data_IF_160223321257
#
_entry.id   IF_160223321257
#
_cell.length_a   1.000
_cell.length_b   1.000
_cell.length_c   1.000
_cell.angle_alpha   90.00
_cell.angle_beta   90.00
_cell.angle_gamma   90.00
#
_symmetry.space_group_name_H-M   'P 1'
#
loop_
_entity.id
_entity.type
_entity.pdbx_description
1 polymer ?
#
# COMPACT_ATOMS: atom_id res chain seq x y z
N UNK A 1 2.47 -6.76 10.84
CA UNK A 1 3.39 -5.64 10.31
C UNK A 1 2.06 -5.21 9.41
N UNK A 2 1.35 -4.10 10.12
CA UNK A 2 0.95 -3.32 9.11
C UNK A 2 1.06 -2.10 8.25
N UNK A 3 0.79 -2.19 6.65
CA UNK A 3 1.00 -1.23 6.02
C UNK A 3 -0.39 -0.98 5.05
N UNK A 4 0.28 0.61 5.12
CA UNK A 4 -0.60 1.34 3.93
C UNK A 4 -0.15 1.12 2.56
N UNK A 5 -1.55 0.41 1.49
CA UNK A 5 -1.41 0.48 0.38
C UNK A 5 -1.79 1.61 -0.87
N UNK A 6 -1.86 1.77 -1.68
CA UNK A 6 -2.70 3.06 -2.36
C UNK A 6 -2.44 2.71 -3.70
N UNK A 7 -3.63 2.48 -4.59
CA UNK A 7 -3.61 2.43 -5.52
C UNK A 7 -2.96 3.31 -6.87
N UNK A 8 -2.28 2.75 -7.74
CA UNK A 8 -1.22 3.87 -8.36
C UNK A 8 -2.43 4.48 -9.46
N UNK A 9 -4.16 4.35 -10.00
CA UNK A 9 -4.63 5.11 -10.52
C UNK A 9 -5.06 6.01 -9.38
N UNK A 10 -5.14 5.97 -8.08
CA UNK A 10 -5.63 7.39 -7.56
C UNK A 10 -4.22 7.88 -7.28
N UNK A 11 -3.64 7.40 -7.05
CA UNK A 11 -1.82 8.16 -7.29
C UNK A 11 -1.56 9.41 -8.31
N UNK A 12 -2.24 9.11 -9.85
CA UNK A 12 -2.16 9.18 -11.13
C UNK A 12 -3.11 10.28 -10.96
N UNK A 13 -4.51 10.00 -10.59
CA UNK A 13 -5.34 11.06 -9.97
C UNK A 13 -5.21 12.00 -9.39
N UNK A 14 -4.57 11.88 -8.45
CA UNK A 14 -4.19 12.95 -7.58
C UNK A 14 -2.96 13.85 -8.02
N UNK A 15 -2.09 12.99 -8.81
CA UNK A 15 -1.43 14.23 -9.11
C UNK A 15 -2.47 15.45 -10.12
N UNK A 16 -2.99 14.42 -11.27
CA UNK A 16 -3.63 14.76 -12.06
C UNK A 16 -4.68 16.31 -11.66
N UNK A 17 -5.51 16.03 -10.37
CA UNK A 17 -6.13 17.33 -9.83
C UNK A 17 -4.64 18.24 -8.98
N UNK A 18 -3.75 18.36 -8.03
CA UNK A 18 -2.59 18.76 -8.09
C UNK A 18 -2.54 19.56 -8.97
N UNK A 19 -2.47 19.45 -10.06
CA UNK A 19 -2.11 20.28 -11.75
C UNK A 19 -3.07 20.94 -12.38
N UNK A 20 -4.27 20.37 -11.83
CA UNK A 20 -5.98 21.33 -12.08
C UNK A 20 -6.07 22.11 -10.86
N UNK A 21 -5.89 21.92 -10.06
CA UNK A 21 -6.37 22.90 -9.18
C UNK A 21 -5.84 24.47 -9.22
N UNK A 22 -6.57 25.60 -9.44
CA UNK A 22 -6.26 26.81 -9.24
C UNK A 22 -5.52 26.60 -10.91
N UNK A 23 -5.82 26.14 -11.82
CA UNK A 23 -5.23 26.18 -13.12
C UNK A 23 -4.97 27.77 -13.84
N UNK A 24 -5.50 28.39 -13.04
CA UNK A 24 -5.45 30.02 -14.01
C UNK A 24 -4.29 30.95 -12.80
N UNK A 25 -4.20 30.22 -11.64
CA UNK A 25 -3.46 30.81 -11.07
C UNK A 25 -1.76 30.49 -11.07
N UNK A 26 -1.44 31.36 -11.88
CA UNK A 26 -0.02 30.99 -12.29
C UNK A 26 1.09 30.82 -10.56
N UNK A 27 1.06 31.54 -9.76
CA UNK A 27 1.46 31.88 -8.56
C UNK A 27 1.73 29.60 -8.22
N UNK A 28 0.70 29.04 -8.44
CA UNK A 28 1.08 27.99 -7.72
C UNK A 28 1.57 26.78 -8.53
N UNK A 29 1.68 26.67 -10.14
CA UNK A 29 2.41 26.05 -10.98
C UNK A 29 4.32 26.24 -10.72
N UNK A 30 4.77 26.82 -9.40
CA UNK A 30 5.91 26.16 -9.31
C UNK A 30 5.96 25.05 -8.48
N UNK A 31 7.12 24.39 -9.19
CA UNK A 31 7.38 23.38 -8.46
C UNK A 31 7.65 23.95 -6.87
N UNK A 32 6.89 23.32 -5.94
CA UNK A 32 7.08 23.59 -4.47
C UNK A 32 6.33 25.19 -4.22
N UNK A 33 5.05 25.16 -4.34
CA UNK A 33 4.40 25.87 -3.68
C UNK A 33 4.01 25.50 -2.21
N UNK A 34 5.63 24.88 -1.72
CA UNK A 34 5.13 24.87 -0.45
C UNK A 34 4.45 23.66 0.34
N UNK A 35 2.90 23.66 -0.30
CA UNK A 35 2.94 22.15 0.07
C UNK A 35 2.70 20.56 0.03
N UNK A 36 2.78 19.82 0.79
CA UNK A 36 2.93 18.52 0.78
C UNK A 36 1.31 17.49 1.03
N UNK A 37 1.46 16.61 -0.37
CA UNK A 37 -0.38 15.66 -0.16
C UNK A 37 0.39 14.28 -0.44
N UNK A 38 -0.42 13.58 0.81
CA UNK A 38 -0.15 12.32 0.87
C UNK A 38 -1.07 11.48 0.31
N UNK A 39 -0.64 10.65 -1.09
CA UNK A 39 -1.76 9.69 -1.24
C UNK A 39 -1.81 8.11 -0.93
N UNK A 40 -2.51 8.13 -0.06
CA UNK A 40 -2.48 6.83 0.83
C UNK A 40 -3.90 6.41 0.81
N UNK A 41 -4.16 4.97 1.24
CA UNK A 41 -5.58 4.34 1.31
C UNK A 41 -6.02 5.14 2.84
N UNK A 42 -7.07 4.88 3.29
CA UNK A 42 -7.37 5.59 4.44
C UNK A 42 -7.49 4.15 5.69
N UNK A 43 -6.97 3.17 5.21
CA UNK A 43 -6.68 1.99 6.11
C UNK A 43 -5.47 1.26 6.17
N UNK A 44 -5.14 0.88 7.16
CA UNK A 44 -3.65 -0.17 7.03
C UNK A 44 -4.14 -1.42 7.23
N UNK A 45 -3.67 -2.39 6.49
CA UNK A 45 -4.16 -3.67 6.33
C UNK A 45 -2.82 -4.79 6.69
N UNK A 46 -2.95 -5.57 7.32
CA UNK A 46 -1.74 -6.49 7.34
C UNK A 46 -1.29 -7.72 6.91
N UNK A 47 -0.03 -8.10 6.46
CA UNK A 47 -0.28 -9.14 5.42
C UNK A 47 -1.37 -10.42 5.39
N UNK A 48 -1.40 -10.43 6.85
CA UNK A 48 -2.41 -11.96 7.24
C UNK A 48 -3.85 -11.75 6.11
N UNK A 49 -4.04 -10.14 6.82
CA UNK A 49 -5.96 -9.39 6.16
C UNK A 49 -5.71 -9.69 4.56
N UNK A 50 -4.60 -9.19 4.22
CA UNK A 50 -4.11 -9.73 2.55
C UNK A 50 -4.05 -10.68 2.06
N UNK A 51 -3.89 -12.05 2.44
CA UNK A 51 -3.91 -13.78 2.82
C UNK A 51 -5.80 -13.80 2.14
N UNK A 52 -6.10 -13.28 3.56
CA UNK A 52 -7.35 -13.37 3.49
C UNK A 52 -7.96 -13.04 2.62
N UNK A 53 -8.01 -11.66 2.23
CA UNK A 53 -9.04 -10.75 1.22
C UNK A 53 -8.30 -11.97 -0.33
N UNK A 54 -6.91 -12.29 -0.51
CA UNK A 54 -7.12 -13.26 -1.39
C UNK A 54 -7.56 -14.41 -1.51
N UNK A 55 -7.56 -15.05 -0.43
CA UNK A 55 -8.21 -16.45 -0.43
C UNK A 55 -9.83 -16.23 -0.11
N UNK A 56 -10.42 -15.05 -0.21
CA UNK A 56 -11.70 -15.28 -0.03
C UNK A 56 -12.66 -14.96 -1.97
N UNK A 57 -11.53 -14.26 -1.87
CA UNK A 57 -11.90 -13.65 -3.57
C UNK A 57 -11.39 -14.78 -4.39
N UNK A 58 -10.46 -15.59 -4.28
CA UNK A 58 -10.28 -16.84 -5.54
C UNK A 58 -10.14 -18.57 -4.66
N UNK A 59 -11.42 -18.14 -3.86
CA UNK A 59 -11.00 -19.59 -3.51
C UNK A 59 -10.87 -21.28 -3.96
N UNK A 60 -10.47 -21.32 -5.16
CA UNK A 60 -10.69 -22.34 -6.15
C UNK A 60 -9.42 -22.56 -6.48
N UNK A 61 -8.27 -21.44 -6.37
CA UNK A 61 -7.00 -21.54 -7.01
C UNK A 61 -5.65 -22.39 -6.25
N UNK A 62 -5.10 -23.13 -7.16
CA UNK A 62 -4.31 -23.80 -6.81
C UNK A 62 -2.72 -22.87 -6.15
N UNK A 63 -2.70 -21.42 -6.56
CA UNK A 63 -1.47 -20.98 -5.89
C UNK A 63 -2.12 -20.19 -4.48
N UNK A 64 -3.12 -20.59 -4.13
CA UNK A 64 -3.26 -20.32 -2.20
C UNK A 64 -2.52 -21.28 -1.95
N UNK A 65 -2.48 -22.57 -2.50
CA UNK A 65 -0.91 -23.33 -1.27
C UNK A 65 0.12 -23.07 -1.41
N UNK A 66 0.70 -21.75 -2.38
CA UNK A 66 2.23 -20.70 -1.77
C UNK A 66 1.56 -19.42 -0.65
N UNK A 67 0.22 -19.38 -0.49
CA UNK A 67 0.54 -18.06 0.45
C UNK A 67 1.04 -19.03 1.84
N UNK A 68 1.62 -17.35 2.63
CA UNK A 68 1.93 -17.68 3.84
C UNK A 68 0.50 -17.91 4.97
N UNK A 69 0.58 -19.06 5.80
CA UNK A 69 -0.37 -19.64 6.35
C UNK A 69 0.09 -19.30 8.29
N UNK A 70 1.88 -18.92 8.16
CA UNK A 70 2.15 -18.64 9.67
C UNK A 70 1.99 -17.39 9.95
N UNK A 71 0.71 -17.23 10.66
CA UNK A 71 1.12 -15.55 11.47
C UNK A 71 2.48 -15.37 12.47
N UNK A 72 3.60 -14.27 12.11
CA UNK A 72 4.42 -13.82 12.78
C UNK A 72 4.15 -12.59 13.58
N UNK A 73 2.53 -12.36 13.48
CA UNK A 73 2.19 -11.14 13.97
C UNK A 73 2.07 -11.45 15.47
N UNK A 74 2.81 -10.17 16.00
CA UNK A 74 3.15 -9.89 17.34
C UNK A 74 4.88 -9.69 17.96
N UNK A 75 4.97 -9.75 19.38
CA UNK A 75 6.73 -9.26 19.39
C UNK A 75 7.71 -10.05 19.13
N UNK A 76 7.16 -11.89 19.61
CA UNK A 76 7.72 -12.62 19.47
C UNK A 76 8.36 -12.97 17.64
N UNK A 77 7.54 -12.54 16.58
CA UNK A 77 7.40 -13.07 15.28
C UNK A 77 8.39 -11.88 14.78
N UNK A 78 8.20 -10.36 15.12
CA UNK A 78 9.09 -9.31 15.20
C UNK A 78 10.14 -9.39 15.36
N UNK A 79 10.55 -10.05 17.11
CA UNK A 79 12.44 -10.31 17.01
C UNK A 79 12.99 -11.55 16.56
N UNK A 80 12.34 -12.45 15.81
CA UNK A 80 12.55 -13.06 15.09
C UNK A 80 13.05 -12.42 13.46
N UNK A 81 12.12 -11.91 13.18
CA UNK A 81 12.33 -11.06 11.75
C UNK A 81 13.56 -10.08 11.87
N UNK A 82 13.52 -9.40 13.03
CA UNK A 82 14.85 -8.31 13.47
C UNK A 82 15.91 -8.91 12.71
N UNK A 83 16.06 -10.38 14.12
CA UNK A 83 17.12 -11.32 13.89
C UNK A 83 17.57 -11.90 12.90
N UNK A 84 16.62 -12.20 12.00
CA UNK A 84 16.69 -12.71 10.40
C UNK A 84 17.37 -11.60 9.50
N UNK A 85 16.75 -10.12 9.55
CA UNK A 85 17.15 -9.25 9.17
C UNK A 85 18.74 -8.66 9.30
N UNK A 86 19.20 -9.03 10.72
CA UNK A 86 20.62 -8.69 10.59
C UNK A 86 21.64 -9.57 9.53
N UNK A 87 21.33 -10.79 9.06
CA UNK A 87 21.99 -10.94 7.76
C UNK A 87 21.50 -10.68 6.50
N UNK A 88 20.68 -9.46 6.42
CA UNK A 88 19.90 -8.81 5.34
C UNK A 88 20.82 -8.17 4.94
N UNK A 89 21.43 -7.29 3.22
CA UNK A 89 21.83 -6.66 2.72
C UNK A 89 21.36 -5.24 3.60
N UNK A 90 22.20 -4.02 3.38
CA UNK A 90 21.61 -3.10 4.51
C UNK A 90 20.34 -2.30 3.94
N UNK A 91 19.85 -1.58 3.07
CA UNK A 91 18.89 -1.28 2.57
C UNK A 91 17.58 -2.11 2.89
N UNK A 92 17.83 -3.71 2.89
CA UNK A 92 16.57 -4.69 3.31
C UNK A 92 16.20 -4.44 5.06
N UNK A 93 17.47 -4.41 5.38
CA UNK A 93 17.44 -4.39 7.07
C UNK A 93 17.27 -3.14 7.37
N UNK A 94 17.48 -2.29 6.99
CA UNK A 94 16.65 -0.82 7.47
C UNK A 94 15.63 -0.60 7.43
N UNK A 95 15.19 -0.97 6.35
CA UNK A 95 13.62 -1.17 5.80
C UNK A 95 12.92 -2.08 6.77
N UNK A 96 13.30 -2.95 7.13
CA UNK A 96 12.54 -3.96 8.57
C UNK A 96 12.61 -3.67 9.69
N UNK A 97 14.02 -2.71 10.34
CA UNK A 97 13.82 -2.21 11.30
C UNK A 97 12.91 -0.80 11.68
N UNK A 98 12.88 -0.05 10.10
CA UNK A 98 12.56 1.09 10.41
C UNK A 98 10.79 0.65 10.52
N UNK A 99 10.18 -0.17 10.19
CA UNK A 99 8.91 -0.15 10.14
C UNK A 99 8.30 -1.35 10.73
N UNK A 100 9.17 -2.55 10.95
CA UNK A 100 8.42 -3.42 11.58
C UNK A 100 8.24 -3.07 13.39
N UNK A 101 6.83 -3.65 13.44
CA UNK A 101 6.43 -3.62 14.91
C UNK A 101 5.88 -1.60 15.38
N UNK A 102 6.21 -1.24 14.44
CA UNK A 102 5.50 0.40 14.64
C UNK A 102 4.18 0.63 13.78
N UNK A 103 3.14 1.13 14.43
CA UNK A 103 2.03 1.93 13.95
C UNK A 103 2.78 3.09 12.64
N UNK A 104 1.90 2.97 11.66
CA UNK A 104 2.33 4.12 10.68
C UNK A 104 0.91 4.46 10.71
N UNK A 105 1.07 6.01 10.57
CA UNK A 105 -0.25 7.08 10.69
C UNK A 105 0.07 7.80 9.38
N UNK A 106 -1.02 7.71 8.02
CA UNK A 106 -1.13 7.87 7.21
C UNK A 106 -2.52 8.82 7.08
N UNK A 107 -2.43 9.77 6.52
CA UNK A 107 -4.23 10.55 6.18
C UNK A 107 -4.18 11.26 4.89
N UNK A 108 -4.78 10.72 4.13
CA UNK A 108 -5.45 11.72 2.78
C UNK A 108 -6.01 12.50 3.00
N UNK A 109 -6.51 12.99 4.45
CA UNK A 109 -7.73 13.99 4.55
C UNK A 109 -7.21 15.48 3.81
N UNK A 110 -6.50 15.69 3.36
CA UNK A 110 -5.91 16.76 2.70
C UNK A 110 -6.10 16.49 1.80
N UNK A 111 -5.98 15.56 0.66
CA UNK A 111 -6.37 15.35 0.06
C UNK A 111 -8.04 15.34 -0.85
N UNK A 112 -8.46 14.44 -0.08
CA UNK A 112 -9.95 14.52 0.31
C UNK A 112 -10.62 16.13 0.29
N UNK A 113 -10.38 16.99 0.90
CA UNK A 113 -10.92 18.57 1.20
C UNK A 113 -10.00 19.71 0.16
N UNK A 114 -9.13 19.37 -0.09
CA UNK A 114 -8.63 20.62 -1.36
C UNK A 114 -8.30 20.14 -2.34
N UNK A 115 -9.09 18.50 -2.61
CA UNK A 115 -8.60 18.08 -3.95
C UNK A 115 -10.13 17.82 -4.43
N UNK A 116 -11.17 17.29 -3.83
CA UNK A 116 -12.40 17.17 -4.13
C UNK A 116 -12.49 15.26 -4.40
N UNK A 117 -10.92 14.86 -4.29
CA UNK A 117 -10.82 12.72 -4.04
C UNK A 117 -11.21 12.58 -3.27
N UNK A 118 -12.96 12.35 -3.11
CA UNK A 118 -13.59 11.61 -1.87
C UNK A 118 -13.14 10.06 -1.79
N UNK A 119 -12.91 9.91 -2.79
CA UNK A 119 -12.95 8.33 -3.03
C UNK A 119 -11.62 7.85 -3.45
N UNK A 120 -11.68 6.61 -2.67
CA UNK A 120 -9.98 5.83 -3.02
C UNK A 120 -10.25 4.46 -2.98
N UNK A 121 -9.49 3.65 -4.16
CA UNK A 121 -10.08 2.29 -4.73
C UNK A 121 -9.59 1.41 -2.97
N UNK A 122 -10.85 0.77 -2.45
CA UNK A 122 -10.49 0.33 -1.47
C UNK A 122 -9.24 -1.49 -1.81
N UNK A 123 -8.76 -1.27 -0.36
CA UNK A 123 -8.25 -2.75 -0.27
C UNK A 123 -8.39 -3.76 -0.96
N UNK A 124 -9.73 -4.03 -1.06
CA UNK A 124 -10.40 -5.67 -1.52
C UNK A 124 -9.91 -5.41 -2.80
N UNK A 125 -10.74 -4.10 -3.87
CA UNK A 125 -10.36 -3.96 -5.51
C UNK A 125 -8.99 -4.20 -5.85
N UNK A 126 -8.48 -3.33 -4.94
CA UNK A 126 -6.73 -3.38 -5.90
C UNK A 126 -5.72 -4.40 -5.81
N UNK A 127 -6.14 -5.19 -4.47
CA UNK A 127 -5.81 -6.58 -4.07
C UNK A 127 -6.29 -7.24 -5.40
N UNK A 128 -7.77 -7.69 -5.53
CA UNK A 128 -8.08 -8.37 -6.31
C UNK A 128 -7.86 -8.31 -7.75
N UNK A 129 -8.03 -7.18 -8.72
CA UNK A 129 -7.48 -6.76 -9.71
C UNK A 129 -5.59 -6.87 -9.69
N UNK A 130 -4.74 -6.97 -9.08
CA UNK A 130 -3.72 -7.02 -9.09
C UNK A 130 -3.45 -8.52 -9.15
N UNK A 131 -3.79 -9.35 -8.61
CA UNK A 131 -3.82 -10.78 -8.33
C UNK A 131 -4.35 -11.26 -9.61
N UNK A 132 -5.98 -10.67 -10.13
CA UNK A 132 -6.15 -11.04 -11.81
C UNK A 132 -5.24 -10.74 -12.53
N UNK A 133 -4.78 -9.44 -12.78
CA UNK A 133 -3.57 -8.90 -13.81
C UNK A 133 -2.39 -9.99 -13.58
N UNK A 134 -1.41 -10.50 -12.10
CA UNK A 134 -0.66 -11.33 -12.33
C UNK A 134 -1.14 -12.65 -13.18
N UNK A 135 -2.63 -13.30 -12.49
CA UNK A 135 -2.22 -14.12 -13.19
C UNK A 135 -2.26 -13.93 -14.79
N UNK A 136 -3.27 -13.01 -15.47
CA UNK A 136 -3.38 -13.10 -16.90
C UNK A 136 -1.56 -12.77 -17.47
N UNK A 137 -0.88 -12.41 -16.97
CA UNK A 137 0.16 -11.96 -17.38
C UNK A 137 1.46 -13.55 -17.21
N UNK A 138 0.88 -14.25 -16.29
CA UNK A 138 1.46 -15.45 -15.99
C UNK A 138 3.09 -15.16 -14.80
N UNK A 139 2.89 -14.33 -14.44
CA UNK A 139 3.66 -14.06 -12.92
C UNK A 139 3.50 -15.05 -11.84
N UNK A 140 1.87 -14.86 -11.57
CA UNK A 140 1.65 -16.25 -11.06
C UNK A 140 1.00 -17.21 -11.70
N UNK A 141 1.49 -18.21 -11.26
CA UNK A 141 1.27 -19.77 -11.53
C UNK A 141 0.07 -20.36 -10.56
N UNK A 142 -0.78 -20.90 -11.67
CA UNK A 142 -1.99 -21.80 -10.93
C UNK A 142 -1.21 -22.76 -10.68
#
# INVERSE_FOLDING_TARGET
MHMTFVDVKDVALSHVKCMELDMDNQLRFLPSKGERFISCGDETISIRQVCEIIKKEFPERNFLKKLPTLSLEGALGSLLVKGIALFQPKGIRQGINSNLGKPSYYSNKKIKRELGLTEFIGNNVMIRETVEHLLRINIVKD
#
